data_IF_239526071707
#
_entry.id   IF_239526071707
#
_cell.length_a   1.000
_cell.length_b   1.000
_cell.length_c   1.000
_cell.angle_alpha   90.00
_cell.angle_beta   90.00
_cell.angle_gamma   90.00
#
_symmetry.space_group_name_H-M   'P 1'
#
loop_
_entity.id
_entity.type
_entity.pdbx_description
1 polymer ?
#
# COMPACT_ATOMS: atom_id res chain seq x y z
N UNK A 1 -0.36 4.91 18.37
CA UNK A 1 -0.96 6.16 18.16
C UNK A 1 -2.75 5.04 18.31
N UNK A 2 -3.46 6.44 18.92
CA UNK A 2 -5.33 6.04 19.16
C UNK A 2 -5.95 7.42 18.63
N UNK A 3 -7.11 7.34 18.45
CA UNK A 3 -7.93 8.30 17.99
C UNK A 3 -8.50 8.76 19.11
N UNK A 4 -8.19 10.36 19.51
CA UNK A 4 -8.20 10.86 20.80
C UNK A 4 -9.48 12.13 20.29
N UNK A 5 -9.90 12.27 21.36
CA UNK A 5 -10.43 14.35 21.24
C UNK A 5 -11.48 13.69 20.14
N UNK A 6 -12.21 12.58 19.63
CA UNK A 6 -13.54 12.94 18.69
C UNK A 6 -14.64 13.42 19.29
N UNK A 7 -15.39 13.97 18.73
CA UNK A 7 -16.51 14.77 19.18
C UNK A 7 -17.78 14.03 19.02
N UNK A 8 -17.61 12.72 17.74
CA UNK A 8 -18.53 11.86 16.79
C UNK A 8 -18.80 10.68 18.42
N UNK A 9 -20.62 10.59 18.65
CA UNK A 9 -20.65 9.69 19.82
C UNK A 9 -19.98 7.82 19.16
N UNK A 10 -19.92 7.17 20.30
CA UNK A 10 -18.88 6.40 20.38
C UNK A 10 -19.63 5.10 19.13
N UNK A 11 -21.21 5.23 19.45
CA UNK A 11 -22.02 4.57 18.77
C UNK A 11 -21.69 4.46 17.08
N UNK A 12 -21.46 6.01 16.55
CA UNK A 12 -21.13 6.63 15.38
C UNK A 12 -19.63 6.31 14.85
N UNK A 13 -18.84 6.29 16.04
CA UNK A 13 -17.32 6.05 15.73
C UNK A 13 -17.23 4.54 15.36
N UNK A 14 -18.06 3.13 15.86
CA UNK A 14 -18.26 2.22 15.80
C UNK A 14 -18.46 1.47 14.05
N UNK A 15 -19.71 2.52 13.61
CA UNK A 15 -20.23 1.97 12.52
C UNK A 15 -19.19 2.87 11.53
N UNK A 16 -18.78 3.92 11.49
CA UNK A 16 -17.79 4.15 10.65
C UNK A 16 -16.10 3.62 10.48
N UNK A 17 -16.19 2.73 11.44
CA UNK A 17 -15.23 1.73 11.16
C UNK A 17 -15.49 0.50 10.26
N UNK A 18 -16.96 -0.01 10.51
CA UNK A 18 -17.41 -0.81 9.84
C UNK A 18 -17.68 -0.35 8.42
N UNK A 19 -18.06 0.43 8.23
CA UNK A 19 -18.34 0.99 7.09
C UNK A 19 -16.84 1.28 6.24
N UNK A 20 -15.76 1.97 6.88
CA UNK A 20 -14.51 1.89 6.61
C UNK A 20 -13.66 0.29 6.36
N UNK A 21 -14.00 -0.87 6.72
CA UNK A 21 -13.32 -1.75 6.33
C UNK A 21 -14.50 -2.24 5.17
N UNK A 22 -15.52 -2.25 5.00
CA UNK A 22 -16.24 -1.82 3.96
C UNK A 22 -16.09 -1.43 2.83
N UNK A 23 -15.43 -0.61 2.98
CA UNK A 23 -15.15 0.11 1.69
C UNK A 23 -15.99 1.29 1.00
N UNK A 24 -16.96 1.58 2.39
CA UNK A 24 -17.42 2.53 2.14
C UNK A 24 -17.31 4.23 2.30
N UNK A 25 -17.01 4.79 1.32
CA UNK A 25 -17.25 5.76 1.07
C UNK A 25 -17.44 7.12 2.53
N UNK A 26 -17.02 8.62 2.79
CA UNK A 26 -16.90 8.49 3.57
C UNK A 26 -18.23 9.14 3.93
N UNK A 27 -18.36 10.32 2.57
CA UNK A 27 -19.58 10.49 2.20
C UNK A 27 -21.08 9.89 2.66
N UNK A 28 -20.98 8.28 1.75
CA UNK A 28 -22.06 8.07 1.98
C UNK A 28 -22.09 7.40 3.24
N UNK A 29 -21.24 7.16 3.81
CA UNK A 29 -21.31 6.73 5.45
C UNK A 29 -21.88 7.80 6.41
N UNK A 30 -21.51 9.39 5.99
CA UNK A 30 -21.97 10.14 6.25
C UNK A 30 -24.07 10.15 6.21
N UNK A 31 -23.87 9.84 5.17
CA UNK A 31 -25.55 10.18 4.54
C UNK A 31 -26.17 8.82 5.26
N UNK A 32 -25.16 8.18 5.41
CA UNK A 32 -26.61 6.85 5.86
C UNK A 32 -26.44 7.13 7.54
N UNK A 33 -25.43 7.53 7.90
CA UNK A 33 -25.50 7.57 9.99
C UNK A 33 -26.15 8.96 10.38
N UNK A 34 -26.72 10.02 8.82
CA UNK A 34 -27.31 11.20 9.11
C UNK A 34 -26.64 12.21 10.07
N UNK A 35 -25.03 11.95 9.42
CA UNK A 35 -23.69 13.33 10.09
C UNK A 35 -23.12 13.74 9.21
N UNK A 36 -22.64 14.92 9.49
CA UNK A 36 -21.96 15.79 8.63
C UNK A 36 -20.50 15.15 7.80
N UNK A 37 -21.28 15.26 6.23
CA UNK A 37 -19.66 14.44 5.46
C UNK A 37 -17.99 15.10 6.07
N UNK A 38 -18.21 15.81 6.09
CA UNK A 38 -16.77 16.63 6.96
C UNK A 38 -16.10 16.40 8.19
N UNK A 39 -17.04 15.82 8.98
CA UNK A 39 -16.86 15.03 9.95
C UNK A 39 -16.66 13.23 10.00
N UNK A 40 -17.24 12.88 8.80
CA UNK A 40 -16.58 11.19 8.63
C UNK A 40 -15.55 11.55 7.75
N UNK A 41 -15.15 12.47 6.59
CA UNK A 41 -14.29 12.09 6.28
C UNK A 41 -12.79 12.60 7.43
N UNK A 42 -13.16 13.83 8.04
CA UNK A 42 -11.95 13.58 9.39
C UNK A 42 -11.88 12.46 10.56
N UNK A 43 -13.03 11.68 10.10
CA UNK A 43 -12.68 10.57 11.28
C UNK A 43 -12.23 9.46 10.23
N UNK A 44 -12.25 9.22 8.63
CA UNK A 44 -11.48 8.28 7.99
C UNK A 44 -10.01 8.74 7.85
N UNK A 45 -9.57 9.99 8.07
CA UNK A 45 -8.80 10.33 7.93
C UNK A 45 -7.64 10.04 9.05
N UNK A 46 -8.30 10.30 10.24
CA UNK A 46 -8.02 9.78 11.79
C UNK A 46 -7.68 8.19 11.67
N UNK A 47 -8.37 7.73 11.04
CA UNK A 47 -8.19 6.18 11.33
C UNK A 47 -7.55 5.55 10.18
N UNK A 48 -7.07 6.19 8.81
CA UNK A 48 -5.41 6.26 8.10
C UNK A 48 -4.36 6.53 8.94
N UNK A 49 -4.50 7.91 9.50
CA UNK A 49 -3.32 8.03 10.42
C UNK A 49 -3.05 7.05 11.64
N UNK A 50 -3.84 6.48 12.38
CA UNK A 50 -3.89 5.49 13.62
C UNK A 50 -2.81 4.41 12.28
N UNK A 51 -3.57 3.82 11.22
CA UNK A 51 -3.15 2.89 10.14
C UNK A 51 -2.09 2.99 10.41
N UNK A 52 -1.27 4.00 9.40
CA UNK A 52 0.15 4.36 8.85
C UNK A 52 1.30 4.14 10.14
N UNK A 53 0.46 4.55 11.49
CA UNK A 53 1.17 4.85 12.60
C UNK A 53 1.93 3.37 12.75
N UNK A 54 0.58 2.34 12.84
CA UNK A 54 0.78 0.91 13.78
C UNK A 54 1.73 0.01 12.38
N UNK A 55 1.63 0.44 10.76
CA UNK A 55 1.54 -0.13 9.86
C UNK A 55 3.44 0.57 10.17
N UNK A 56 4.21 1.46 10.43
CA UNK A 56 5.37 1.75 10.57
C UNK A 56 5.87 1.43 11.49
N UNK A 57 5.71 0.98 12.79
CA UNK A 57 5.68 0.43 13.92
C UNK A 57 6.48 -0.70 13.73
N UNK A 58 5.25 -1.65 12.78
CA UNK A 58 5.63 -3.33 12.14
C UNK A 58 6.54 -2.83 11.12
N UNK A 59 7.16 -1.52 10.29
CA UNK A 59 8.02 -1.99 9.11
C UNK A 59 9.35 -2.11 9.76
N UNK A 60 9.79 -2.49 10.81
CA UNK A 60 10.96 -3.13 11.07
C UNK A 60 11.22 -5.01 11.32
N UNK A 61 9.77 -5.59 10.79
CA UNK A 61 9.74 -6.72 10.22
C UNK A 61 10.66 -6.68 8.95
N UNK A 62 12.00 -7.56 8.89
CA UNK A 62 12.80 -7.66 7.72
C UNK A 62 11.68 -9.24 7.07
N UNK A 63 11.69 -8.90 5.44
CA UNK A 63 11.44 -9.59 4.82
C UNK A 63 12.11 -10.94 4.78
N UNK A 64 12.80 -12.06 4.74
CA UNK A 64 13.03 -13.16 4.26
C UNK A 64 12.55 -13.97 3.76
N UNK A 65 13.01 -15.39 2.83
CA UNK A 65 12.92 -16.02 1.80
C UNK A 65 12.55 -15.95 0.17
N UNK A 66 10.91 -15.75 -0.25
CA UNK A 66 10.64 -15.09 -1.30
C UNK A 66 10.22 -13.92 -1.17
N UNK A 67 10.66 -13.34 -2.14
CA UNK A 67 10.25 -11.66 -1.76
C UNK A 67 9.96 -11.41 -3.97
N UNK A 68 9.27 -10.38 -3.82
CA UNK A 68 8.27 -9.75 -4.93
C UNK A 68 9.17 -8.26 -4.66
N UNK A 69 9.29 -7.63 -6.17
CA UNK A 69 9.80 -6.40 -5.43
C UNK A 69 8.86 -5.77 -7.32
N UNK A 70 8.67 -4.74 -7.14
CA UNK A 70 7.92 -3.94 -7.93
C UNK A 70 7.80 -2.44 -8.03
N UNK A 71 8.15 -1.51 -8.91
CA UNK A 71 7.01 -0.02 -8.89
C UNK A 71 5.88 -0.19 -9.00
N UNK A 72 5.25 1.33 -8.84
CA UNK A 72 3.76 1.58 -9.27
C UNK A 72 3.49 2.80 -9.58
N UNK A 73 2.73 3.63 -10.13
CA UNK A 73 2.17 4.92 -10.37
C UNK A 73 1.50 5.04 -10.24
N UNK A 74 0.91 6.18 -9.50
CA UNK A 74 -0.40 6.93 -9.17
C UNK A 74 -0.74 8.04 -9.50
N UNK A 75 -1.78 8.28 -9.46
CA UNK A 75 -2.35 9.70 -10.20
C UNK A 75 -1.74 9.87 -11.69
N UNK A 76 -2.26 11.51 -11.89
CA UNK A 76 -1.33 12.12 -13.27
C UNK A 76 -2.85 12.43 -13.88
N UNK A 77 -2.16 13.71 -15.14
CA UNK A 77 -2.67 14.32 -15.81
C UNK A 77 -2.99 13.13 -16.97
N UNK A 78 -4.79 13.46 -16.60
CA UNK A 78 -5.41 12.71 -18.26
C UNK A 78 -5.18 12.94 -19.86
N UNK A 79 -4.54 14.01 -19.58
CA UNK A 79 -3.96 14.70 -21.22
C UNK A 79 -2.56 14.56 -20.84
N UNK A 80 -1.64 14.18 -21.29
CA UNK A 80 -0.07 13.88 -21.36
C UNK A 80 -0.14 12.86 -22.20
N UNK A 81 1.57 13.05 -22.34
CA UNK A 81 1.96 11.73 -22.97
C UNK A 81 2.19 10.35 -21.98
N UNK A 82 1.85 9.53 -22.31
CA UNK A 82 1.27 8.06 -21.30
C UNK A 82 2.97 7.53 -21.48
N UNK A 83 3.16 6.69 -20.24
CA UNK A 83 4.46 6.39 -19.15
C UNK A 83 4.70 6.78 -18.71
N UNK A 84 5.69 5.98 -17.51
CA UNK A 84 6.44 5.93 -16.65
C UNK A 84 6.83 6.91 -16.05
N UNK A 85 7.06 8.47 -17.02
CA UNK A 85 7.94 9.15 -16.72
C UNK A 85 6.19 10.76 -16.38
N UNK A 86 5.67 10.11 -16.80
CA UNK A 86 4.37 11.46 -17.06
C UNK A 86 3.93 12.55 -15.64
N UNK A 87 4.50 13.94 -15.97
CA UNK A 87 4.39 14.27 -14.87
C UNK A 87 2.75 14.46 -13.78
N UNK A 88 3.44 14.70 -12.77
CA UNK A 88 2.09 14.29 -11.49
C UNK A 88 1.86 13.24 -10.72
N UNK A 89 2.85 12.14 -11.73
CA UNK A 89 2.31 11.05 -11.07
C UNK A 89 3.38 10.79 -9.70
N UNK A 90 2.80 9.71 -9.14
CA UNK A 90 3.23 9.23 -7.64
C UNK A 90 4.12 8.22 -7.90
N UNK A 91 5.30 7.81 -7.84
CA UNK A 91 6.48 6.78 -7.74
C UNK A 91 5.93 6.39 -6.28
N UNK A 92 5.43 4.89 -6.11
CA UNK A 92 5.70 3.84 -5.01
C UNK A 92 6.67 2.84 -5.75
N UNK A 93 7.33 2.52 -4.45
CA UNK A 93 7.62 1.00 -4.31
C UNK A 93 7.07 0.31 -3.56
N UNK A 94 7.49 -1.54 -3.98
CA UNK A 94 6.74 -2.69 -3.19
C UNK A 94 7.39 -3.29 -2.66
N UNK A 95 7.31 -4.14 -1.52
CA UNK A 95 8.11 -5.61 -1.47
C UNK A 95 6.92 -6.71 -0.98
N UNK A 96 6.95 -7.40 -1.76
CA UNK A 96 5.85 -8.29 -1.03
C UNK A 96 6.84 -9.82 -0.48
N UNK A 97 6.54 -10.11 0.71
CA UNK A 97 7.15 -11.40 0.66
C UNK A 97 5.85 -12.40 0.46
N UNK A 98 5.88 -13.18 -0.54
CA UNK A 98 5.53 -14.87 -0.58
C UNK A 98 4.67 -15.41 0.15
N UNK A 99 3.35 -15.26 0.16
CA UNK A 99 2.22 -15.77 1.33
C UNK A 99 2.74 -14.97 2.82
N UNK A 100 3.12 -13.66 2.80
CA UNK A 100 3.12 -13.08 3.78
C UNK A 100 2.51 -11.45 3.43
N UNK A 101 3.31 -10.57 3.87
CA UNK A 101 2.89 -9.16 3.77
C UNK A 101 3.47 -8.18 2.89
N UNK A 102 2.52 -7.40 2.05
CA UNK A 102 3.55 -6.46 1.66
C UNK A 102 4.09 -5.27 2.45
N UNK A 103 5.08 -4.44 2.20
CA UNK A 103 5.67 -3.32 2.39
C UNK A 103 5.42 -2.27 1.14
N UNK A 104 5.53 -0.83 1.63
CA UNK A 104 5.17 0.14 0.94
C UNK A 104 5.87 1.37 1.00
N UNK A 105 6.01 1.92 0.13
CA UNK A 105 6.60 3.32 0.16
C UNK A 105 6.68 4.37 -0.96
N UNK A 106 6.31 5.26 -0.84
CA UNK A 106 6.13 6.84 -1.70
C UNK A 106 8.16 7.05 -1.90
N UNK A 107 8.29 7.09 -3.23
CA UNK A 107 9.61 7.26 -3.28
C UNK A 107 9.56 8.56 -4.38
N UNK A 108 10.53 9.17 -4.29
CA UNK A 108 11.02 10.43 -5.02
C UNK A 108 11.51 9.63 -6.43
N UNK A 109 11.93 8.81 -6.73
CA UNK A 109 11.91 8.41 -8.48
C UNK A 109 12.54 6.68 -8.32
N UNK A 110 12.60 6.12 -9.03
CA UNK A 110 12.86 4.11 -9.29
C UNK A 110 14.04 4.06 -9.67
N UNK A 111 15.05 5.04 -9.31
CA UNK A 111 16.49 4.92 -9.38
C UNK A 111 17.32 3.80 -8.43
N UNK A 112 18.23 3.04 -9.13
CA UNK A 112 18.50 2.14 -8.04
C UNK A 112 19.33 2.65 -6.23
N UNK A 113 19.71 3.68 -6.58
CA UNK A 113 20.41 4.60 -5.62
C UNK A 113 19.66 4.89 -4.43
N UNK A 114 18.22 5.10 -5.21
CA UNK A 114 16.59 5.19 -4.00
C UNK A 114 16.41 4.00 -3.55
N UNK A 115 16.46 2.93 -4.58
CA UNK A 115 15.54 1.44 -3.85
C UNK A 115 16.32 0.38 -3.54
N UNK A 116 17.95 0.73 -3.52
CA UNK A 116 18.35 -0.10 -3.03
C UNK A 116 18.77 -0.19 -1.74
N UNK A 117 18.73 1.08 -0.93
CA UNK A 117 18.99 1.26 0.85
C UNK A 117 17.43 0.82 1.15
N UNK A 118 16.77 0.55 0.38
CA UNK A 118 14.98 0.28 0.58
C UNK A 118 15.04 -1.94 1.15
N UNK A 119 15.95 -2.07 0.25
CA UNK A 119 16.03 -3.40 -0.46
C UNK A 119 16.70 -4.12 0.61
N UNK A 120 17.91 -3.15 1.08
CA UNK A 120 18.97 -3.87 1.78
C UNK A 120 18.59 -4.00 2.85
N UNK A 121 17.84 -2.57 3.52
CA UNK A 121 16.89 -2.61 5.12
C UNK A 121 15.81 -3.50 5.08
N UNK A 122 15.38 -3.70 4.25
CA UNK A 122 14.21 -4.52 4.36
C UNK A 122 13.84 -6.07 3.88
N UNK A 123 14.89 -6.67 3.41
CA UNK A 123 14.81 -8.23 3.23
C UNK A 123 16.41 -8.91 3.76
N UNK A 124 16.10 -9.77 4.11
CA UNK A 124 17.38 -10.73 4.34
C UNK A 124 18.21 -10.75 3.42
N UNK A 125 19.87 -10.88 3.70
CA UNK A 125 20.73 -11.70 2.83
C UNK A 125 20.39 -13.09 2.39
N UNK A 126 20.63 -13.97 1.55
CA UNK A 126 20.00 -14.99 1.03
C UNK A 126 19.10 -15.10 0.58
N UNK A 127 18.28 -14.35 0.66
CA UNK A 127 16.32 -14.40 -0.02
C UNK A 127 16.95 -14.45 -1.48
N UNK A 128 15.67 -15.15 -1.92
CA UNK A 128 15.20 -14.99 -3.16
C UNK A 128 14.30 -13.79 -3.30
N UNK A 129 14.95 -13.07 -4.45
CA UNK A 129 14.23 -11.70 -4.91
C UNK A 129 13.71 -11.68 -6.35
N UNK A 130 12.31 -12.01 -6.75
CA UNK A 130 11.98 -11.77 -7.84
C UNK A 130 11.53 -10.16 -7.97
N UNK A 131 11.92 -9.87 -9.68
CA UNK A 131 11.66 -8.47 -10.28
C UNK A 131 11.49 -8.75 -11.66
N UNK A 132 11.04 -7.69 -11.80
CA UNK A 132 11.15 -7.42 -13.48
C UNK A 132 12.12 -7.06 -14.44
N UNK A 133 12.12 -7.11 -15.77
CA UNK A 133 13.68 -6.64 -16.45
C UNK A 133 13.78 -5.16 -16.00
N UNK A 134 13.11 -4.20 -15.18
CA UNK A 134 13.65 -3.09 -15.25
C UNK A 134 15.25 -2.62 -14.96
N UNK A 135 15.85 -2.23 -14.99
CA UNK A 135 16.78 -1.56 -14.84
C UNK A 135 17.94 -1.35 -13.93
N UNK A 136 16.49 -0.62 -13.02
CA UNK A 136 17.05 -0.40 -11.52
C UNK A 136 17.38 -1.36 -10.84
N UNK A 137 17.03 -2.61 -11.06
CA UNK A 137 17.47 -3.93 -10.32
C UNK A 137 18.81 -4.43 -10.79
N UNK A 138 19.32 -4.01 -11.61
CA UNK A 138 20.56 -4.35 -12.17
C UNK A 138 21.70 -4.77 -11.01
N UNK A 139 21.62 -3.75 -10.12
CA UNK A 139 22.67 -3.63 -8.76
C UNK A 139 22.22 -5.06 -7.66
N UNK A 140 21.25 -5.72 -7.67
CA UNK A 140 20.64 -6.60 -7.09
C UNK A 140 21.78 -8.19 -7.66
N UNK A 141 22.09 -7.89 -8.97
CA UNK A 141 22.98 -8.79 -9.06
C UNK A 141 24.11 -9.49 -8.43
N UNK A 142 24.88 -8.09 -7.96
CA UNK A 142 25.90 -8.16 -7.15
C UNK A 142 25.81 -7.87 -6.00
N UNK A 143 24.98 -7.69 -5.30
CA UNK A 143 24.54 -8.37 -4.05
C UNK A 143 24.55 -9.36 -3.30
N UNK A 144 24.16 -8.97 -2.21
CA UNK A 144 23.43 -10.32 -1.29
C UNK A 144 22.19 -10.95 -1.08
N UNK A 145 21.38 -11.29 -2.44
CA UNK A 145 20.39 -11.62 -2.85
C UNK A 145 20.98 -12.50 -3.74
N UNK A 146 19.84 -13.64 -4.41
CA UNK A 146 19.74 -14.54 -5.21
C UNK A 146 18.32 -13.87 -6.09
N UNK A 147 19.00 -13.00 -7.07
CA UNK A 147 18.06 -12.36 -8.01
C UNK A 147 17.60 -13.05 -9.40
N UNK A 148 16.03 -13.20 -9.63
CA UNK A 148 15.76 -13.73 -10.31
C UNK A 148 14.91 -12.57 -11.18
N UNK A 149 14.99 -12.52 -12.47
CA UNK A 149 14.19 -11.76 -13.54
C UNK A 149 13.17 -12.17 -13.90
N UNK A 150 12.00 -11.68 -14.38
CA UNK A 150 10.96 -12.24 -15.02
C UNK A 150 10.84 -11.26 -16.40
N UNK A 151 10.87 -12.08 -17.21
CA UNK A 151 11.06 -10.98 -18.30
C UNK A 151 9.64 -11.55 -19.25
N UNK A 152 8.11 -10.59 -18.83
CA UNK A 152 7.05 -11.13 -19.30
C UNK A 152 6.79 -10.81 -21.17
N UNK A 153 8.00 -10.05 -21.74
CA UNK A 153 7.62 -10.22 -23.27
C UNK A 153 8.01 -11.75 -23.68
N UNK A 154 8.51 -12.33 -23.33
CA UNK A 154 8.96 -14.17 -23.54
C UNK A 154 8.12 -14.68 -23.11
N UNK A 155 7.68 -15.10 -22.15
CA UNK A 155 7.60 -16.40 -20.92
C UNK A 155 6.49 -15.73 -20.02
N UNK A 156 5.44 -16.30 -20.51
CA UNK A 156 3.80 -15.57 -19.28
C UNK A 156 3.68 -16.70 -18.05
N UNK A 157 5.20 -17.30 -17.39
CA UNK A 157 5.24 -17.69 -16.59
C UNK A 157 5.63 -19.13 -16.91
N UNK A 158 7.34 -19.34 -15.76
CA UNK A 158 7.63 -20.40 -15.70
C UNK A 158 7.74 -21.10 -14.43
N UNK A 159 6.73 -21.85 -14.25
CA UNK A 159 6.39 -22.48 -12.70
C UNK A 159 6.45 -21.44 -11.94
N UNK A 160 7.32 -21.31 -10.66
CA UNK A 160 7.21 -20.07 -9.89
C UNK A 160 7.98 -18.98 -10.17
N UNK A 161 8.32 -18.81 -10.97
CA UNK A 161 8.95 -17.12 -11.91
C UNK A 161 7.90 -16.60 -12.05
N UNK A 162 7.43 -15.96 -11.11
CA UNK A 162 6.37 -14.89 -11.60
C UNK A 162 6.16 -14.11 -10.17
N UNK A 163 6.12 -12.43 -10.59
CA UNK A 163 5.72 -11.15 -9.66
C UNK A 163 4.39 -11.00 -9.36
N UNK A 164 3.64 -12.46 -9.57
CA UNK A 164 1.89 -11.98 -9.71
C UNK A 164 1.44 -11.51 -8.36
N UNK A 165 2.16 -11.76 -7.20
CA UNK A 165 1.75 -11.64 -5.65
C UNK A 165 1.74 -10.05 -5.43
N UNK A 166 2.78 -9.18 -5.96
CA UNK A 166 2.86 -7.57 -6.14
C UNK A 166 1.99 -7.52 -7.08
N UNK A 167 1.85 -8.19 -7.74
CA UNK A 167 1.24 -7.13 -9.47
C UNK A 167 -0.43 -7.11 -8.95
N UNK A 168 -0.83 -8.25 -8.38
CA UNK A 168 -2.21 -8.21 -7.62
C UNK A 168 -2.54 -7.39 -6.42
N UNK A 169 -2.11 -7.13 -5.56
CA UNK A 169 -1.40 -5.93 -4.57
C UNK A 169 -1.41 -4.31 -5.32
N UNK A 170 -0.74 -4.44 -6.77
CA UNK A 170 -1.45 -2.95 -7.30
C UNK A 170 -2.21 -2.96 -7.71
N UNK A 171 -3.37 -3.78 -8.37
CA UNK A 171 -4.79 -4.03 -8.89
C UNK A 171 -5.49 -3.54 -7.79
N UNK A 172 -5.79 -4.53 -6.34
CA UNK A 172 -6.36 -3.73 -5.80
C UNK A 172 -6.16 -2.53 -5.00
N UNK A 173 -4.98 -2.24 -4.59
CA UNK A 173 -4.45 -0.97 -4.63
C UNK A 173 -5.15 0.34 -5.54
N UNK A 174 -5.03 -0.09 -6.66
CA UNK A 174 -5.98 0.86 -8.31
C UNK A 174 -7.24 0.80 -8.08
N UNK A 175 -8.03 -0.66 -7.48
CA UNK A 175 -9.39 -1.03 -7.62
C UNK A 175 -10.45 0.52 -6.02
N UNK A 176 -9.57 0.29 -5.05
CA UNK A 176 -9.90 0.97 -4.21
C UNK A 176 -9.34 2.64 -4.41
N UNK A 177 -8.49 3.31 -4.48
CA UNK A 177 -8.22 4.71 -4.89
C UNK A 177 -9.21 4.99 -5.90
N UNK A 178 -9.78 4.21 -6.88
CA UNK A 178 -10.59 4.86 -8.19
C UNK A 178 -11.53 5.66 -7.88
N UNK A 179 -12.24 5.27 -6.65
CA UNK A 179 -13.30 5.68 -5.56
C UNK A 179 -12.78 7.34 -5.28
N UNK A 180 -11.56 7.50 -5.03
CA UNK A 180 -11.51 8.73 -4.95
C UNK A 180 -11.02 9.76 -5.67
N UNK A 181 -11.71 10.20 -5.85
CA UNK A 181 -11.30 11.56 -7.27
C UNK A 181 -10.21 12.68 -6.39
N UNK A 182 -9.24 12.97 -7.24
CA UNK A 182 -8.51 14.54 -6.36
C UNK A 182 -7.91 14.19 -5.22
N UNK A 183 -7.26 12.80 -4.75
CA UNK A 183 -6.26 12.88 -3.50
C UNK A 183 -5.16 13.73 -3.83
N UNK A 184 -4.94 14.65 -2.94
CA UNK A 184 -3.96 15.29 -2.48
C UNK A 184 -2.24 14.44 -2.54
N UNK A 185 -1.36 14.86 -2.92
CA UNK A 185 0.19 14.29 -2.89
C UNK A 185 0.40 13.91 -1.41
N UNK A 186 -0.29 15.00 -0.66
CA UNK A 186 0.42 14.92 1.09
C UNK A 186 -0.42 13.79 1.36
N UNK A 187 -1.25 13.52 1.03
CA UNK A 187 -2.82 12.84 1.63
C UNK A 187 -2.14 11.29 1.16
N UNK A 188 -1.68 11.22 -0.15
CA UNK A 188 -1.71 9.68 -1.09
C UNK A 188 -1.13 9.36 -0.15
N UNK A 189 0.04 9.54 0.87
CA UNK A 189 0.66 8.35 1.34
C UNK A 189 -0.31 7.60 2.67
N UNK A 190 -1.29 7.92 3.02
CA UNK A 190 -1.90 7.62 4.21
C UNK A 190 -3.54 6.71 3.22
N UNK A 191 -3.47 6.73 2.29
CA UNK A 191 -4.14 5.89 1.49
C UNK A 191 -3.71 5.19 1.01
N UNK A 192 -2.14 4.70 0.18
CA UNK A 192 -1.65 3.99 0.35
C UNK A 192 -1.43 3.44 1.41
N UNK A 193 -0.91 3.50 2.80
CA UNK A 193 -1.01 2.73 3.37
C UNK A 193 -2.21 2.16 3.98
N UNK A 194 -3.89 2.65 3.97
CA UNK A 194 -5.03 2.32 3.83
C UNK A 194 -4.77 0.82 2.73
N UNK A 195 -4.19 0.87 1.62
CA UNK A 195 -4.21 -0.33 0.85
C UNK A 195 -3.50 -1.11 1.34
N UNK A 196 -2.31 -0.88 1.95
CA UNK A 196 -1.11 -2.18 2.68
C UNK A 196 -2.06 -2.72 4.07
N UNK A 197 -2.43 -2.15 4.36
CA UNK A 197 -3.26 -2.48 5.47
C UNK A 197 -4.40 -3.60 5.21
N UNK A 198 -5.49 -3.59 4.17
CA UNK A 198 -6.60 -4.00 3.36
C UNK A 198 -5.88 -5.91 2.97
N UNK A 199 -4.63 -5.46 2.42
CA UNK A 199 -3.89 -6.64 2.03
C UNK A 199 -3.18 -7.37 2.78
N UNK A 200 -2.80 -6.83 3.53
CA UNK A 200 -2.09 -7.31 4.84
C UNK A 200 -3.13 -7.94 5.86
N UNK A 201 -4.22 -7.70 6.46
CA UNK A 201 -4.97 -8.19 7.45
C UNK A 201 -6.18 -8.64 6.74
N UNK A 202 -6.21 -9.16 5.87
CA UNK A 202 -7.30 -10.33 5.18
C UNK A 202 -8.79 -10.06 5.04
N UNK A 203 -9.62 -10.14 5.60
CA UNK A 203 -11.04 -10.17 5.81
C UNK A 203 -11.46 -8.85 6.48
N UNK A 204 -12.37 -8.63 5.86
CA UNK A 204 -13.25 -6.58 6.74
C UNK A 204 -13.42 -7.39 8.14
N UNK A 205 -13.97 -8.42 8.30
CA UNK A 205 -13.89 -8.84 9.53
C UNK A 205 -12.62 -8.66 10.68
N UNK A 206 -11.59 -9.52 10.57
CA UNK A 206 -10.47 -9.37 10.61
C UNK A 206 -10.20 -7.80 10.84
N UNK A 207 -9.84 -7.11 9.87
CA UNK A 207 -9.41 -5.74 9.93
C UNK A 207 -10.38 -5.26 10.76
N UNK A 208 -11.86 -5.29 11.03
CA UNK A 208 -12.59 -4.21 12.29
C UNK A 208 -11.93 -4.65 13.43
N UNK A 209 -11.39 -6.18 13.71
CA UNK A 209 -10.95 -6.37 15.03
C UNK A 209 -9.73 -5.45 15.45
N UNK A 210 -8.88 -5.60 14.23
CA UNK A 210 -7.44 -4.88 14.61
C UNK A 210 -7.79 -3.60 14.86
N UNK A 211 -8.45 -2.68 13.79
CA UNK A 211 -9.13 -1.04 14.05
C UNK A 211 -9.84 -0.99 15.32
N UNK A 212 -10.45 -1.70 15.76
CA UNK A 212 -10.83 -1.44 17.08
C UNK A 212 -9.84 -1.10 18.59
N UNK A 213 -9.00 -2.19 17.87
CA UNK A 213 -7.86 -2.66 19.08
C UNK A 213 -6.86 -1.07 18.86
N UNK A 214 -6.32 -0.80 17.62
CA UNK A 214 -5.51 -0.13 17.21
C UNK A 214 -6.25 1.21 17.97
N UNK A 215 -7.42 1.40 17.31
CA UNK A 215 -8.08 3.03 17.32
C UNK A 215 -8.97 3.23 18.84
N UNK A 216 -8.62 2.22 19.47
CA UNK A 216 -9.20 1.93 20.75
C UNK A 216 -10.70 2.91 21.33
N UNK A 217 -11.31 2.17 20.14
CA UNK A 217 -12.87 2.24 20.07
C UNK A 217 -13.72 1.28 20.35
#
# INVERSE_FOLDING_TARGET
>A
MKISHCRLLKKIQLRLLEFFVLEVTARSAADILGIQPNSAALFYRKIREVTAYHLEQESHEIFDGVVELDESYFGGVRKGKPGRGAAGKVAVFGILKRGGKVYTKVVGDTKSETLMPLITRKIAPDSIVYTDCYRSYNALDVSHFYHERINHSTLFAQGKNHINGIENFWNQAKRVLRKYNGILKESFPLFLKECEFRFNYGTPKQQLKILKNWTQI
#
